data_IF_099537022593
#
_entry.id   IF_099537022593
#
_cell.length_a   1.000
_cell.length_b   1.000
_cell.length_c   1.000
_cell.angle_alpha   90.00
_cell.angle_beta   90.00
_cell.angle_gamma   90.00
#
_symmetry.space_group_name_H-M   'P 1'
#
loop_
_entity.id
_entity.type
_entity.pdbx_description
1 polymer ?
#
# COMPACT_ATOMS: atom_id res chain seq x y z
N UNK A 1 -21.58 -1.34 0.00
CA UNK A 1 -20.48 -0.40 -1.09
C UNK A 1 -20.72 0.75 -0.77
N UNK A 2 -19.68 1.77 -1.15
CA UNK A 2 -19.97 3.11 -1.16
C UNK A 2 -20.75 3.72 -2.57
N UNK A 3 -21.53 4.48 -1.57
CA UNK A 3 -22.94 4.81 -2.42
C UNK A 3 -22.86 5.99 -3.60
N UNK A 4 -21.30 6.78 -3.52
CA UNK A 4 -20.89 7.96 -4.15
C UNK A 4 -19.65 8.58 -3.75
N UNK A 5 -19.10 9.86 -4.20
CA UNK A 5 -17.81 10.58 -3.91
C UNK A 5 -18.63 11.77 -3.08
N UNK A 6 -17.64 11.85 -2.12
CA UNK A 6 -18.19 13.44 -1.05
C UNK A 6 -17.42 14.62 -2.15
N UNK A 7 -18.14 16.20 -1.53
CA UNK A 7 -16.92 17.11 -1.70
C UNK A 7 -15.53 17.05 -1.25
N UNK A 8 -15.25 18.30 -0.97
CA UNK A 8 -13.96 18.73 -0.36
C UNK A 8 -13.93 18.30 1.20
N UNK A 9 -13.09 17.30 1.25
CA UNK A 9 -13.03 16.68 2.74
C UNK A 9 -11.74 17.76 3.49
N UNK A 10 -11.72 18.29 4.88
CA UNK A 10 -10.53 18.70 5.82
C UNK A 10 -9.97 18.16 6.09
N UNK A 11 -9.41 16.82 6.36
CA UNK A 11 -8.68 15.73 7.16
C UNK A 11 -7.63 15.35 5.86
N UNK A 12 -7.46 16.12 5.37
CA UNK A 12 -6.26 16.00 3.55
C UNK A 12 -4.90 16.90 4.14
N UNK A 13 -3.86 16.20 3.49
CA UNK A 13 -2.41 16.82 3.19
C UNK A 13 -1.28 17.27 4.57
N UNK A 14 -1.60 16.96 5.46
CA UNK A 14 -1.23 16.54 7.08
C UNK A 14 -0.87 15.09 7.45
N UNK A 15 0.42 15.07 8.09
CA UNK A 15 0.29 13.95 8.67
C UNK A 15 -0.69 13.52 9.41
N UNK A 16 -0.83 12.00 9.59
CA UNK A 16 -1.92 12.09 10.69
C UNK A 16 -3.60 12.29 10.07
N UNK A 17 -3.96 12.75 9.05
CA UNK A 17 -4.93 12.73 8.54
C UNK A 17 -5.60 11.64 7.76
N UNK A 18 -4.49 10.45 7.64
CA UNK A 18 -5.09 9.32 6.99
C UNK A 18 -5.80 8.57 8.26
N UNK A 19 -5.37 8.73 9.55
CA UNK A 19 -5.93 8.06 10.66
C UNK A 19 -7.57 9.14 10.79
N UNK A 20 -7.48 9.91 11.11
CA UNK A 20 -8.78 11.33 11.59
C UNK A 20 -9.74 10.68 10.46
N UNK A 21 -9.12 10.13 9.23
CA UNK A 21 -10.53 9.84 8.22
C UNK A 21 -10.94 8.13 8.84
N UNK A 22 -10.82 7.58 9.44
CA UNK A 22 -11.33 6.43 9.96
C UNK A 22 -12.05 6.44 11.04
N UNK A 23 -13.19 6.68 11.03
CA UNK A 23 -14.24 6.81 11.98
C UNK A 23 -14.29 6.46 13.95
N UNK A 24 -13.63 4.81 13.45
CA UNK A 24 -13.16 4.32 14.71
C UNK A 24 -12.00 5.44 15.49
N UNK A 25 -11.51 5.78 14.99
CA UNK A 25 -9.90 6.87 15.42
C UNK A 25 -10.41 7.86 16.21
N UNK A 26 -11.67 7.74 16.43
CA UNK A 26 -12.49 9.13 17.25
C UNK A 26 -12.50 8.68 19.14
N UNK A 27 -12.45 7.37 18.73
CA UNK A 27 -12.71 6.58 20.13
C UNK A 27 -11.39 5.49 20.61
N UNK A 28 -10.37 4.99 19.23
CA UNK A 28 -9.87 4.47 19.73
C UNK A 28 -8.52 4.60 18.65
N UNK A 29 -7.44 4.17 19.39
CA UNK A 29 -5.71 4.48 18.95
C UNK A 29 -5.65 3.36 17.92
N UNK A 30 -6.43 2.60 17.74
CA UNK A 30 -6.03 0.89 17.08
C UNK A 30 -4.51 0.73 16.99
N UNK A 31 -4.29 0.33 18.33
CA UNK A 31 -2.91 -0.21 18.53
C UNK A 31 -3.23 -1.44 17.71
N UNK A 32 -2.19 -2.15 17.04
CA UNK A 32 -2.13 -3.52 17.04
C UNK A 32 -1.20 -4.56 17.43
N UNK A 33 -0.74 -5.74 16.46
CA UNK A 33 -0.27 -6.72 16.83
C UNK A 33 1.47 -6.02 16.58
N UNK A 34 2.09 -5.83 17.36
CA UNK A 34 3.79 -5.31 16.40
C UNK A 34 4.17 -7.00 16.14
N UNK A 35 4.82 -6.96 14.84
CA UNK A 35 6.02 -7.94 14.63
C UNK A 35 7.48 -8.24 15.56
N UNK A 36 7.60 -9.24 15.75
CA UNK A 36 8.26 -9.75 16.89
C UNK A 36 9.38 -10.67 15.88
N UNK A 37 10.86 -10.12 16.65
CA UNK A 37 12.11 -11.19 15.69
C UNK A 37 12.01 -12.65 15.37
N UNK A 38 10.80 -13.18 16.26
CA UNK A 38 10.42 -14.90 16.03
C UNK A 38 9.68 -14.85 15.00
N UNK A 39 8.54 -13.98 14.39
CA UNK A 39 7.86 -14.04 13.31
C UNK A 39 8.97 -13.91 12.37
N UNK A 40 9.01 -15.17 11.51
CA UNK A 40 9.63 -15.25 10.04
C UNK A 40 10.25 -16.73 10.29
N UNK A 41 10.54 -17.75 10.74
CA UNK A 41 11.03 -18.51 11.07
C UNK A 41 10.02 -19.00 9.23
N UNK A 42 10.79 -19.41 8.40
CA UNK A 42 11.00 -19.98 7.11
C UNK A 42 10.72 -21.41 7.75
N UNK A 43 9.49 -21.94 7.85
CA UNK A 43 9.49 -23.43 7.50
C UNK A 43 8.65 -23.71 6.33
N UNK A 44 9.46 -24.62 5.68
CA UNK A 44 8.77 -25.38 3.52
C UNK A 44 7.20 -25.16 4.14
N UNK A 45 6.46 -24.37 3.18
CA UNK A 45 5.42 -24.20 2.96
C UNK A 45 4.93 -25.12 1.82
N UNK A 46 5.82 -25.55 1.08
CA UNK A 46 5.65 -25.80 -0.43
C UNK A 46 4.47 -26.77 -0.74
N UNK A 47 4.79 -27.51 0.29
CA UNK A 47 3.77 -29.04 0.51
C UNK A 47 2.20 -28.79 1.02
N UNK A 48 1.90 -27.72 1.60
CA UNK A 48 1.14 -27.70 2.84
C UNK A 48 -0.01 -26.77 2.28
N UNK A 49 -1.30 -26.76 3.30
CA UNK A 49 -2.19 -25.85 3.33
C UNK A 49 -1.92 -25.38 4.49
N UNK A 50 -2.23 -24.42 4.77
CA UNK A 50 -1.69 -23.41 5.81
C UNK A 50 -2.68 -22.34 6.01
N UNK A 51 -2.76 -22.25 7.30
CA UNK A 51 -3.91 -21.11 7.97
C UNK A 51 -3.14 -20.09 8.56
N UNK A 52 -2.86 -18.77 8.53
CA UNK A 52 -2.52 -17.63 9.31
C UNK A 52 -3.71 -17.24 9.97
N UNK A 53 -3.28 -16.74 11.71
CA UNK A 53 -3.74 -16.26 11.96
C UNK A 53 -4.50 -14.95 12.04
N UNK A 54 -5.44 -14.20 12.19
CA UNK A 54 -5.69 -13.03 12.06
C UNK A 54 -5.05 -12.35 13.05
N UNK A 55 -4.43 -11.23 12.85
CA UNK A 55 -3.73 -10.27 13.68
C UNK A 55 -4.48 -8.65 14.25
N UNK A 56 -4.51 -8.73 15.38
CA UNK A 56 -5.54 -7.27 15.91
C UNK A 56 -4.85 -5.74 15.17
N UNK A 57 -5.70 -5.50 14.53
CA UNK A 57 -5.38 -4.23 14.05
C UNK A 57 -4.85 -4.10 12.54
N UNK A 58 -4.60 -5.10 12.17
CA UNK A 58 -3.57 -5.27 11.14
C UNK A 58 -3.96 -3.87 10.17
N UNK A 59 -3.32 -3.83 9.78
CA UNK A 59 -3.39 -2.37 8.30
C UNK A 59 -3.25 -2.62 7.16
N UNK A 60 -3.52 -2.46 6.22
CA UNK A 60 -3.62 -2.50 4.72
C UNK A 60 -3.98 -1.27 4.00
N UNK A 61 -3.06 -1.24 2.97
CA UNK A 61 -2.95 0.23 2.38
C UNK A 61 -3.04 -0.65 1.15
N UNK A 62 -4.01 -0.35 -0.27
CA UNK A 62 -4.34 -0.28 -1.42
C UNK A 62 -3.64 1.19 -1.92
N UNK A 63 -2.77 1.64 -2.74
CA UNK A 63 -2.72 2.88 -3.22
C UNK A 63 -2.17 2.95 -4.19
N UNK A 64 -3.05 3.53 -5.62
CA UNK A 64 -3.11 3.46 -6.68
C UNK A 64 -2.86 4.20 -7.62
N UNK A 65 -2.33 4.20 -8.61
CA UNK A 65 -2.44 5.55 -9.77
C UNK A 65 -2.38 4.45 -11.05
N UNK A 66 -3.27 6.02 -11.54
CA UNK A 66 -3.86 5.75 -12.98
C UNK A 66 -3.41 6.97 -14.23
N UNK A 67 -3.05 6.25 -14.58
CA UNK A 67 -2.28 7.26 -16.14
C UNK A 67 -2.62 7.35 -17.37
N UNK A 68 -3.89 7.02 -17.43
CA UNK A 68 -4.39 6.37 -18.45
C UNK A 68 -4.94 7.19 -19.48
N UNK A 69 -5.30 8.46 -18.58
CA UNK A 69 -6.26 9.38 -19.28
C UNK A 69 -4.93 11.42 -19.56
N UNK A 70 -3.93 10.96 -19.40
CA UNK A 70 -2.86 11.97 -19.29
C UNK A 70 -2.67 12.63 -20.66
N UNK A 71 -2.31 13.75 -20.73
CA UNK A 71 -1.60 13.79 -21.98
C UNK A 71 -0.27 13.55 -22.03
N UNK A 72 -0.11 13.77 -23.38
CA UNK A 72 1.61 12.93 -23.43
C UNK A 72 2.33 13.39 -22.63
N UNK A 73 2.38 14.60 -22.57
CA UNK A 73 3.35 15.37 -21.86
C UNK A 73 3.51 15.52 -19.83
N UNK A 74 2.34 14.58 -19.70
CA UNK A 74 2.04 14.88 -18.22
C UNK A 74 2.39 13.36 -18.22
N UNK A 75 2.10 12.22 -18.86
CA UNK A 75 2.24 10.70 -18.91
C UNK A 75 3.91 10.98 -18.87
N UNK A 76 4.91 11.37 -19.81
CA UNK A 76 6.60 11.03 -19.93
C UNK A 76 6.67 11.75 -18.38
N UNK A 77 6.48 13.03 -18.29
CA UNK A 77 6.79 13.21 -16.51
C UNK A 77 6.63 12.40 -15.68
N UNK A 78 5.53 11.50 -15.36
CA UNK A 78 4.97 10.72 -14.51
C UNK A 78 6.11 9.59 -14.53
N UNK A 79 5.95 8.85 -15.70
CA UNK A 79 6.38 7.85 -16.22
C UNK A 79 8.25 7.75 -15.72
N UNK A 80 8.70 9.08 -15.99
CA UNK A 80 10.42 9.51 -16.00
C UNK A 80 10.70 10.12 -14.50
N UNK A 81 9.70 10.28 -13.99
CA UNK A 81 10.18 11.27 -13.00
C UNK A 81 9.63 10.86 -11.39
N UNK A 82 8.27 10.72 -11.23
CA UNK A 82 7.44 9.80 -10.33
C UNK A 82 7.43 8.48 -10.15
N UNK A 83 7.36 7.56 -11.13
CA UNK A 83 6.84 6.36 -11.26
C UNK A 83 8.34 5.31 -10.33
N UNK A 84 9.63 6.27 -11.03
CA UNK A 84 10.40 5.31 -10.38
C UNK A 84 10.99 5.66 -8.94
N UNK A 85 10.61 6.99 -8.46
CA UNK A 85 10.21 6.99 -7.19
C UNK A 85 9.33 6.16 -6.08
N UNK A 86 8.36 6.28 -6.64
CA UNK A 86 7.13 4.94 -6.37
C UNK A 86 7.79 3.58 -6.42
N UNK A 87 8.44 3.00 -7.61
CA UNK A 87 9.07 1.94 -7.67
C UNK A 87 10.09 1.82 -6.47
N UNK A 88 11.12 2.28 -6.41
CA UNK A 88 12.06 2.47 -5.34
C UNK A 88 11.43 2.08 -3.61
N UNK A 89 10.58 3.19 -3.63
CA UNK A 89 9.43 2.67 -2.27
C UNK A 89 8.86 1.55 -2.20
N UNK A 90 8.31 0.96 -3.08
CA UNK A 90 7.40 -0.48 -2.91
C UNK A 90 8.55 -1.64 -3.01
N UNK A 91 9.49 -1.10 -3.75
CA UNK A 91 11.18 -1.82 -3.53
C UNK A 91 11.14 -2.05 -2.06
N UNK A 92 11.44 -1.21 -1.52
CA UNK A 92 11.76 -0.89 0.46
C UNK A 92 11.26 -1.89 0.67
N UNK A 93 9.84 -1.41 0.85
CA UNK A 93 8.67 -1.96 1.60
C UNK A 93 8.50 -3.57 1.05
N UNK A 94 8.96 -4.05 0.33
CA UNK A 94 9.05 -5.36 -0.20
C UNK A 94 10.36 -5.95 0.60
N UNK A 95 11.87 -5.83 0.29
CA UNK A 95 12.83 -6.28 0.60
C UNK A 95 13.07 -6.14 2.07
N UNK A 96 13.26 -4.85 2.23
CA UNK A 96 13.16 -4.53 3.77
C UNK A 96 12.03 -3.58 5.05
N UNK A 97 11.12 -4.54 4.37
CA UNK A 97 9.86 -3.98 5.00
C UNK A 97 9.73 -4.16 6.45
N UNK A 98 10.15 -5.22 7.00
CA UNK A 98 10.18 -5.64 8.21
C UNK A 98 11.07 -4.62 9.24
N UNK A 99 11.81 -4.04 8.66
CA UNK A 99 12.66 -2.28 9.72
C UNK A 99 11.52 -1.52 9.83
N UNK A 100 10.35 -1.18 9.24
CA UNK A 100 9.00 -0.28 9.38
C UNK A 100 7.59 -1.51 9.82
N UNK A 101 7.81 -1.91 10.03
CA UNK A 101 6.46 -3.09 10.15
C UNK A 101 5.45 -3.38 9.24
N UNK A 102 6.58 -3.53 7.49
CA UNK A 102 5.41 -3.70 6.93
C UNK A 102 5.62 -5.57 6.61
N UNK A 103 5.15 -6.43 6.69
CA UNK A 103 4.72 -7.47 7.12
C UNK A 103 4.59 -8.11 4.91
N UNK A 104 4.36 -7.86 4.02
CA UNK A 104 4.16 -8.01 2.84
C UNK A 104 3.71 -6.80 2.16
N UNK A 105 4.50 -6.37 0.75
CA UNK A 105 4.23 -5.33 0.41
C UNK A 105 4.43 -6.33 -1.42
N UNK A 106 3.11 -5.63 -2.36
CA UNK A 106 2.99 -5.66 -3.78
C UNK A 106 3.13 -4.92 -4.42
N UNK A 107 3.85 -4.56 -5.30
CA UNK A 107 3.44 -3.43 -6.25
C UNK A 107 3.14 -4.40 -7.76
N UNK A 108 1.69 -4.04 -8.17
CA UNK A 108 1.28 -4.75 -9.28
C UNK A 108 0.44 -3.96 -10.67
N UNK A 109 0.92 -4.24 -11.60
CA UNK A 109 0.30 -3.97 -12.72
C UNK A 109 -1.24 -4.51 -12.67
N UNK A 110 -2.05 -3.46 -13.04
CA UNK A 110 -3.25 -4.42 -13.64
C UNK A 110 -3.43 -4.45 -14.53
N UNK A 111 -3.96 -5.78 -14.67
CA UNK A 111 -3.44 -6.57 -16.06
C UNK A 111 -5.49 -6.69 -16.97
N UNK A 112 -5.28 -7.27 -18.20
CA UNK A 112 -7.28 -6.78 -18.48
C UNK A 112 -7.02 -8.33 -18.43
N UNK A 113 -8.56 -8.91 -18.52
CA UNK A 113 -9.28 -10.16 -17.99
C UNK A 113 -9.00 -11.20 -19.03
N UNK A 114 -9.12 -10.57 -20.51
CA UNK A 114 -9.02 -11.25 -21.86
C UNK A 114 -8.54 -11.33 -22.75
N UNK A 115 -6.79 -10.63 -22.71
CA UNK A 115 -6.30 -10.73 -23.66
C UNK A 115 -5.38 -12.54 -23.86
N UNK A 116 -5.28 -12.95 -24.47
CA UNK A 116 -4.25 -14.13 -24.97
C UNK A 116 -2.84 -13.86 -24.52
N UNK A 117 -2.51 -12.51 -24.63
CA UNK A 117 -0.95 -11.67 -24.06
C UNK A 117 -1.76 -11.24 -23.05
N UNK A 118 -1.26 -11.50 -21.58
CA UNK A 118 -0.62 -10.19 -20.84
C UNK A 118 -0.32 -9.05 -20.65
N UNK A 119 -1.26 -7.82 -21.24
CA UNK A 119 -0.60 -7.00 -21.29
C UNK A 119 -0.87 -5.96 -20.03
N UNK A 120 -0.33 -5.12 -19.46
CA UNK A 120 -0.64 -4.29 -18.55
C UNK A 120 -0.89 -3.21 -18.85
N UNK A 121 -2.29 -2.65 -18.18
CA UNK A 121 -3.27 -1.44 -18.29
C UNK A 121 -2.00 -0.34 -17.46
N UNK A 122 -2.22 0.87 -18.04
CA UNK A 122 -1.83 1.71 -17.39
C UNK A 122 -1.86 2.47 -15.94
N UNK A 123 -1.88 1.11 -15.25
CA UNK A 123 -2.37 1.55 -13.78
C UNK A 123 -1.78 0.44 -13.07
N UNK A 124 -0.96 0.96 -11.89
CA UNK A 124 -0.32 0.39 -11.16
C UNK A 124 -1.29 0.33 -9.79
N UNK A 125 -0.96 -0.47 -8.52
CA UNK A 125 -0.73 0.01 -7.02
C UNK A 125 0.14 -0.77 -6.93
N UNK A 126 0.10 -0.09 -5.25
CA UNK A 126 0.85 -0.65 -4.46
C UNK A 126 0.03 -1.37 -3.22
N UNK A 127 0.27 -2.72 -2.82
CA UNK A 127 -0.85 -3.52 -1.56
C UNK A 127 0.24 -4.09 -0.63
N UNK A 128 0.33 -2.92 0.47
CA UNK A 128 0.76 -3.30 1.80
C UNK A 128 0.12 -4.06 2.68
N UNK A 129 0.59 -4.76 3.62
CA UNK A 129 0.02 -5.48 4.73
C UNK A 129 0.91 -4.76 5.97
N UNK A 130 0.49 -3.88 7.06
CA UNK A 130 1.49 -3.14 7.93
C UNK A 130 0.62 -4.01 9.25
N UNK A 131 1.94 -4.07 10.44
CA UNK A 131 1.29 -5.17 11.32
C UNK A 131 0.44 -4.08 12.48
N UNK A 132 0.44 -2.81 12.45
CA UNK A 132 -0.39 -1.93 12.97
C UNK A 132 0.10 -0.54 12.29
N UNK A 133 -1.56 0.36 12.14
CA UNK A 133 -1.78 1.68 11.80
C UNK A 133 -0.50 2.45 11.62
N UNK A 134 0.05 2.67 13.30
CA UNK A 134 1.26 3.31 13.92
C UNK A 134 2.70 3.06 12.78
N UNK A 135 2.57 1.82 11.96
CA UNK A 135 3.70 1.50 11.22
C UNK A 135 3.92 1.97 9.97
N UNK A 136 2.67 1.81 9.40
CA UNK A 136 2.20 2.78 8.13
C UNK A 136 2.61 4.10 7.97
N UNK A 137 2.06 4.75 9.49
CA UNK A 137 2.41 6.37 9.49
C UNK A 137 3.06 6.68 9.65
N UNK A 138 4.16 5.49 10.60
CA UNK A 138 6.27 5.50 10.75
C UNK A 138 6.56 5.52 9.47
N UNK A 139 6.32 4.92 8.72
CA UNK A 139 7.02 4.73 7.27
C UNK A 139 6.73 5.87 6.50
N UNK A 140 5.36 6.42 6.52
CA UNK A 140 5.20 7.59 5.43
C UNK A 140 5.58 9.08 5.74
N UNK A 141 5.17 8.72 7.12
CA UNK A 141 6.03 10.50 7.76
C UNK A 141 7.27 10.57 8.00
N UNK A 142 8.33 9.38 8.02
CA UNK A 142 9.37 9.35 8.71
C UNK A 142 10.47 8.94 7.69
N UNK A 143 9.74 8.04 6.82
CA UNK A 143 11.46 7.24 6.14
C UNK A 143 11.45 8.16 4.76
N UNK A 144 12.45 7.87 4.63
CA UNK A 144 13.27 8.43 3.26
C UNK A 144 12.38 7.86 1.76
N UNK A 145 12.10 6.79 1.44
CA UNK A 145 11.96 6.77 0.57
C UNK A 145 10.02 7.22 0.27
N UNK A 146 9.66 7.25 1.11
CA UNK A 146 8.02 7.66 1.11
C UNK A 146 7.96 8.97 0.88
N UNK A 147 8.90 9.89 1.58
CA UNK A 147 9.57 11.22 1.52
C UNK A 147 9.98 11.60 0.19
N UNK A 148 10.44 10.95 -0.21
CA UNK A 148 10.73 11.30 -1.79
C UNK A 148 9.89 11.30 -2.54
N UNK A 149 8.92 10.07 -2.22
CA UNK A 149 7.61 10.27 -3.26
C UNK A 149 6.91 11.15 -3.13
N UNK A 150 6.58 11.50 -1.66
CA UNK A 150 6.05 13.15 -1.10
C UNK A 150 6.31 14.06 -2.40
N UNK A 151 7.65 14.28 -1.84
CA UNK A 151 8.62 15.43 -2.23
C UNK A 151 8.15 15.84 -3.69
N UNK A 152 8.78 14.50 -4.68
CA UNK A 152 8.57 14.30 -5.82
C UNK A 152 6.98 14.84 -6.10
N UNK A 153 5.90 14.50 -5.93
CA UNK A 153 4.67 14.52 -6.25
C UNK A 153 4.62 16.02 -5.86
N UNK A 154 4.71 16.71 -5.08
CA UNK A 154 4.87 18.28 -4.70
C UNK A 154 5.99 19.20 -6.14
N UNK A 155 6.69 18.77 -6.50
CA UNK A 155 7.55 19.26 -7.71
C UNK A 155 6.44 18.72 -9.05
N UNK A 156 6.21 17.70 -9.10
CA UNK A 156 5.36 17.29 -10.19
C UNK A 156 4.16 17.82 -10.25
N UNK A 157 3.24 18.27 -9.20
CA UNK A 157 1.96 19.20 -9.17
C UNK A 157 2.19 20.53 -9.78
N UNK A 158 3.86 21.40 -9.15
CA UNK A 158 4.32 22.15 -9.16
C UNK A 158 4.55 22.82 -11.01
N UNK A 159 5.32 21.60 -11.86
CA UNK A 159 5.72 21.53 -13.07
C UNK A 159 4.52 21.94 -13.76
N UNK A 160 3.45 21.05 -13.61
CA UNK A 160 1.77 21.25 -13.95
C UNK A 160 0.26 22.03 -13.16
N UNK A 161 1.40 22.86 -12.75
CA UNK A 161 0.88 24.58 -12.10
C UNK A 161 -0.47 24.08 -11.75
N UNK A 162 -0.65 23.18 -11.18
CA UNK A 162 -1.79 22.47 -10.46
C UNK A 162 -2.57 21.75 -11.53
N UNK A 163 -2.71 21.43 -12.81
CA UNK A 163 -3.53 20.86 -13.57
C UNK A 163 -2.91 19.34 -13.78
N UNK A 164 -3.01 18.89 -12.57
CA UNK A 164 -3.05 17.46 -12.59
C UNK A 164 -3.77 16.34 -13.31
N UNK A 165 -3.96 15.77 -14.09
CA UNK A 165 -4.90 14.24 -15.04
C UNK A 165 -4.45 13.32 -14.58
N UNK A 166 -3.28 12.81 -14.04
CA UNK A 166 -2.84 11.79 -13.19
C UNK A 166 -3.97 10.96 -12.25
N UNK A 167 -4.49 10.16 -11.78
CA UNK A 167 -5.35 10.08 -10.95
C UNK A 167 -4.46 9.17 -10.31
N UNK A 168 -4.47 10.02 -8.48
CA UNK A 168 -3.81 9.08 -7.32
C UNK A 168 -4.71 8.61 -6.25
N UNK A 169 -4.66 7.42 -5.86
CA UNK A 169 -5.27 7.43 -4.21
C UNK A 169 -5.20 6.36 -3.60
N UNK A 170 -6.02 6.11 -2.58
CA UNK A 170 -5.46 5.32 -1.42
C UNK A 170 -6.94 4.91 -1.05
N UNK A 171 -6.54 3.70 -0.70
CA UNK A 171 -7.84 3.13 0.94
C UNK A 171 -6.92 2.34 1.68
N UNK A 172 -6.96 2.79 3.04
CA UNK A 172 -6.76 1.91 3.96
C UNK A 172 -7.65 1.32 4.97
N UNK A 173 -7.48 -0.10 5.60
CA UNK A 173 -8.22 -0.59 6.50
C UNK A 173 -7.55 -1.22 7.65
N UNK A 174 -8.05 -1.02 8.58
CA UNK A 174 -7.83 -1.51 10.12
C UNK A 174 -8.94 -2.43 10.50
N UNK A 175 -8.34 -3.53 10.18
CA UNK A 175 -8.84 -5.16 10.66
C UNK A 175 -8.37 -5.75 11.90
N UNK A 176 -10.23 -6.33 12.55
CA UNK A 176 -9.81 -7.55 13.55
C UNK A 176 -9.29 -8.37 13.29
N UNK A 177 -8.79 -9.55 13.92
CA UNK A 177 -8.37 -10.86 13.70
C UNK A 177 -9.90 -11.82 13.05
N UNK A 178 -10.88 -11.40 13.68
CA UNK A 178 -11.96 -12.39 13.19
C UNK A 178 -12.22 -11.77 11.58
N UNK A 179 -12.00 -10.67 11.51
CA UNK A 179 -12.60 -10.06 9.83
C UNK A 179 -11.34 -10.55 8.91
N UNK A 180 -10.16 -11.19 9.19
CA UNK A 180 -9.09 -12.13 8.63
C UNK A 180 -9.35 -12.95 8.01
N UNK A 181 -8.89 -13.24 6.48
CA UNK A 181 -8.79 -14.58 6.19
C UNK A 181 -7.70 -14.77 5.21
N UNK A 182 -6.49 -15.99 5.97
CA UNK A 182 -5.64 -15.51 5.31
C UNK A 182 -5.73 -17.25 5.22
N UNK A 183 -5.20 -17.89 3.57
CA UNK A 183 -4.93 -19.62 3.51
C UNK A 183 -4.35 -19.50 2.35
N UNK A 184 -3.30 -20.52 2.27
CA UNK A 184 -1.61 -20.67 1.55
C UNK A 184 -1.85 -22.06 0.91
N UNK A 185 -1.59 -22.38 -0.22
CA UNK A 185 -1.93 -23.80 -0.78
C UNK A 185 -0.39 -23.91 -1.25
N UNK A 186 0.77 -24.51 -1.15
CA UNK A 186 1.73 -25.26 -1.71
C UNK A 186 2.81 -23.52 -2.08
N UNK A 187 2.34 -22.16 -1.15
CA UNK A 187 3.13 -20.95 -1.58
C UNK A 187 4.40 -21.36 -0.85
N UNK A 188 5.34 -20.40 -1.52
CA UNK A 188 6.60 -19.95 -0.61
C UNK A 188 6.66 -19.14 0.70
N UNK A 189 7.39 -19.91 1.49
CA UNK A 189 7.06 -19.26 3.09
C UNK A 189 7.18 -17.41 2.86
N UNK A 190 7.68 -17.15 2.44
CA UNK A 190 7.86 -15.48 2.03
C UNK A 190 6.19 -14.97 1.20
N UNK A 191 5.34 -15.90 1.07
CA UNK A 191 4.52 -15.59 0.31
C UNK A 191 2.58 -14.56 1.32
N UNK A 192 2.79 -13.11 1.23
CA UNK A 192 2.35 -12.47 1.90
C UNK A 192 1.96 -12.78 3.07
N UNK A 193 0.92 -13.24 4.21
CA UNK A 193 0.80 -13.55 5.44
C UNK A 193 2.10 -14.67 6.32
N UNK A 194 2.29 -15.74 4.91
CA UNK A 194 3.31 -16.46 5.58
C UNK A 194 4.69 -15.96 6.39
N UNK A 195 4.99 -14.65 5.87
CA UNK A 195 5.83 -14.18 5.98
C UNK A 195 5.68 -13.34 7.59
N UNK A 196 4.81 -13.52 8.09
CA UNK A 196 4.09 -12.98 9.56
C UNK A 196 4.60 -14.72 10.54
N UNK A 197 4.79 -16.20 9.89
CA UNK A 197 4.66 -16.94 10.69
C UNK A 197 5.70 -17.07 11.38
#
# INVERSE_FOLDING_TARGET
MREGVSGPIKEHVYWGSMRDRLPVAQVDELHGDRMTEQSGQKTDTKSQRVRVAGRKNLAIIRSGQDWSNTNPHERELYLNTMHPVLIKGMTFLRDEGDEVGCIDCRFMDVVQKDESVEKPTEKTFGLAYFDQLESLEGWSKGHKTHLDIFGRFMQYAGVLQGNVSLRLFHEVMVLEPGQQFFEYVGCHSGTGMLASL
#
